data_IF_087422170055
#
_entry.id   IF_087422170055
#
_cell.length_a   1.000
_cell.length_b   1.000
_cell.length_c   1.000
_cell.angle_alpha   90.00
_cell.angle_beta   90.00
_cell.angle_gamma   90.00
#
_symmetry.space_group_name_H-M   'P 1'
#
loop_
_entity.id
_entity.type
_entity.pdbx_description
1 polymer ?
#
# COMPACT_ATOMS: atom_id res chain seq x y z
N UNK A 1 -31.21 1.16 26.25
CA UNK A 1 -30.69 1.36 24.85
C UNK A 1 -29.63 1.89 24.21
N UNK A 2 -28.89 0.49 23.70
CA UNK A 2 -27.55 0.41 23.51
C UNK A 2 -27.70 1.24 21.75
N UNK A 3 -26.94 2.39 21.93
CA UNK A 3 -26.62 2.26 20.22
C UNK A 3 -25.41 1.93 19.66
N UNK A 4 -25.42 2.52 18.35
CA UNK A 4 -24.65 1.30 17.94
C UNK A 4 -22.89 1.98 17.69
N UNK A 5 -22.21 1.06 17.66
CA UNK A 5 -20.48 1.10 17.35
C UNK A 5 -20.45 0.95 15.68
N UNK A 6 -20.16 1.78 15.08
CA UNK A 6 -19.79 1.31 13.56
C UNK A 6 -18.87 -0.36 13.99
N UNK A 7 -19.59 -1.57 13.18
CA UNK A 7 -19.29 -2.64 12.83
C UNK A 7 -17.98 -1.99 11.77
N UNK A 8 -16.70 -2.35 12.44
CA UNK A 8 -15.85 -2.10 11.51
C UNK A 8 -15.82 -3.39 10.45
N UNK A 9 -15.79 -3.56 9.47
CA UNK A 9 -15.97 -4.84 8.33
C UNK A 9 -14.29 -5.88 8.46
N UNK A 10 -14.92 -6.83 9.32
CA UNK A 10 -13.71 -7.87 9.97
C UNK A 10 -13.84 -8.67 8.35
N UNK A 11 -13.07 -8.09 7.06
CA UNK A 11 -12.78 -9.25 5.86
C UNK A 11 -12.23 -10.38 5.92
N UNK A 12 -12.75 -11.07 5.37
CA UNK A 12 -12.05 -12.31 5.74
C UNK A 12 -10.80 -12.93 5.40
N UNK A 13 -9.74 -13.62 5.94
CA UNK A 13 -8.40 -13.85 5.60
C UNK A 13 -8.70 -14.44 3.59
N UNK A 14 -9.23 -14.72 3.43
CA UNK A 14 -9.30 -15.37 2.04
C UNK A 14 -9.53 -14.65 1.08
N UNK A 15 -9.56 -13.03 1.61
CA UNK A 15 -9.91 -12.00 0.69
C UNK A 15 -8.41 -11.45 0.07
N UNK A 16 -7.40 -11.55 0.67
CA UNK A 16 -6.01 -11.45 0.69
C UNK A 16 -5.44 -11.88 -0.49
N UNK A 17 -4.43 -11.63 -1.69
CA UNK A 17 -3.61 -12.67 -1.93
C UNK A 17 -2.44 -12.92 -1.21
N UNK A 18 -2.45 -14.64 -1.40
CA UNK A 18 -1.64 -15.64 -0.41
C UNK A 18 -0.47 -15.51 -1.45
N UNK A 19 -0.06 -14.71 -2.79
CA UNK A 19 1.46 -14.56 -3.13
C UNK A 19 1.57 -13.19 -3.36
N UNK A 20 2.96 -13.14 -3.77
CA UNK A 20 3.69 -12.20 -4.03
C UNK A 20 4.75 -11.97 -5.62
N UNK A 21 4.49 -11.18 -6.03
CA UNK A 21 5.72 -11.00 -7.31
C UNK A 21 6.95 -10.47 -7.28
N UNK A 22 7.72 -11.47 -6.93
CA UNK A 22 9.38 -10.67 -6.61
C UNK A 22 9.61 -9.51 -7.80
N UNK A 23 10.06 -9.91 -8.87
CA UNK A 23 9.90 -9.02 -10.64
C UNK A 23 9.10 -8.11 -10.51
N UNK A 24 7.70 -7.99 -10.24
CA UNK A 24 6.92 -6.71 -9.97
C UNK A 24 7.38 -6.14 -8.68
N UNK A 25 7.71 -6.68 -7.81
CA UNK A 25 8.13 -5.62 -6.85
C UNK A 25 9.49 -4.93 -6.88
N UNK A 26 10.27 -5.75 -7.59
CA UNK A 26 11.96 -4.87 -8.03
C UNK A 26 11.10 -3.94 -9.58
N UNK A 27 10.70 -4.55 -10.39
CA UNK A 27 10.19 -3.34 -11.40
C UNK A 27 9.59 -2.06 -10.43
N UNK A 28 8.71 -2.38 -9.80
CA UNK A 28 8.43 -0.93 -9.26
C UNK A 28 9.47 -0.09 -8.09
N UNK A 29 10.56 -0.60 -7.50
CA UNK A 29 11.24 -0.21 -6.74
C UNK A 29 12.08 0.34 -8.19
N UNK A 30 12.73 -0.02 -9.07
CA UNK A 30 13.48 0.59 -10.44
C UNK A 30 12.78 1.78 -10.93
N UNK A 31 11.30 1.49 -10.89
CA UNK A 31 10.37 2.51 -11.42
C UNK A 31 10.84 4.17 -10.50
N UNK A 32 10.48 3.79 -9.19
CA UNK A 32 11.01 4.80 -8.01
C UNK A 32 11.88 5.40 -8.41
N UNK A 33 12.76 4.88 -8.52
CA UNK A 33 14.53 5.21 -8.62
C UNK A 33 14.97 5.75 -10.08
N UNK A 34 13.79 5.65 -11.11
CA UNK A 34 14.17 6.30 -12.26
C UNK A 34 14.05 7.66 -12.21
N UNK A 35 14.74 8.07 -13.13
CA UNK A 35 15.55 9.54 -13.55
C UNK A 35 14.26 10.74 -13.44
N UNK A 36 13.08 10.14 -14.68
CA UNK A 36 12.10 10.42 -14.58
C UNK A 36 10.89 10.73 -13.50
N UNK A 37 11.06 9.26 -12.35
CA UNK A 37 10.59 9.64 -11.39
C UNK A 37 10.75 10.77 -10.21
N UNK A 38 11.75 10.87 -10.03
CA UNK A 38 13.34 11.34 -9.31
C UNK A 38 12.99 13.04 -9.49
N UNK A 39 13.17 13.12 -10.88
CA UNK A 39 13.06 14.30 -11.32
C UNK A 39 11.79 15.71 -11.19
N UNK A 40 10.57 14.05 -11.54
CA UNK A 40 9.05 15.04 -11.58
C UNK A 40 9.09 14.78 -10.31
N UNK A 41 9.64 14.22 -9.04
CA UNK A 41 9.21 15.09 -7.70
C UNK A 41 10.06 15.42 -7.04
N UNK A 42 11.18 16.39 -7.37
CA UNK A 42 12.11 16.60 -6.50
C UNK A 42 11.49 18.59 -7.67
N UNK A 43 11.16 18.41 -8.61
CA UNK A 43 10.15 19.48 -9.15
C UNK A 43 9.27 20.11 -8.14
N UNK A 44 8.04 19.05 -7.64
CA UNK A 44 6.87 19.29 -7.42
C UNK A 44 7.03 19.73 -5.60
N UNK A 45 8.67 19.11 -4.80
CA UNK A 45 8.50 18.87 -3.24
C UNK A 45 9.54 19.55 -3.34
N UNK A 46 10.22 19.89 -4.19
CA UNK A 46 11.91 20.14 -3.70
C UNK A 46 12.74 18.91 -2.96
N UNK A 47 12.43 17.93 -3.24
CA UNK A 47 13.03 16.96 -2.92
C UNK A 47 12.99 15.40 -3.58
N UNK A 48 14.26 14.72 -3.56
CA UNK A 48 14.08 13.45 -3.66
C UNK A 48 13.40 12.35 -3.20
N UNK A 49 12.21 11.83 -3.73
CA UNK A 49 11.17 10.32 -3.21
C UNK A 49 12.45 9.52 -2.40
N UNK A 50 12.61 9.16 -1.62
CA UNK A 50 12.64 8.32 -0.97
C UNK A 50 12.52 6.83 -0.90
N UNK A 51 11.38 6.70 -1.42
CA UNK A 51 11.49 5.07 -2.20
C UNK A 51 10.92 3.99 -1.13
N UNK A 52 10.76 4.55 -0.26
CA UNK A 52 11.09 3.98 1.37
C UNK A 52 9.72 2.29 0.98
N UNK A 53 8.30 2.78 0.73
CA UNK A 53 7.41 1.81 0.48
C UNK A 53 8.13 0.41 -0.50
N UNK A 54 8.83 1.06 -1.37
CA UNK A 54 8.66 0.19 -2.84
C UNK A 54 9.53 -1.08 -2.20
N UNK A 55 11.15 0.06 -1.35
CA UNK A 55 12.42 -0.58 -0.57
C UNK A 55 11.71 -1.96 0.23
N UNK A 56 10.46 -1.47 1.01
CA UNK A 56 10.27 -2.01 2.02
C UNK A 56 9.33 -3.38 1.47
N UNK A 57 8.50 -3.11 0.54
CA UNK A 57 7.97 -4.62 -0.36
C UNK A 57 8.80 -5.56 -1.02
N UNK A 58 9.90 -4.76 -1.60
CA UNK A 58 11.27 -5.70 -2.17
C UNK A 58 11.56 -6.31 -1.26
N UNK A 59 11.90 -6.14 -0.46
CA UNK A 59 12.56 -6.73 1.09
C UNK A 59 11.66 -7.77 1.84
N UNK A 60 10.30 -7.11 1.50
CA UNK A 60 9.15 -8.32 2.23
C UNK A 60 9.42 -9.59 0.88
N UNK A 61 9.84 -9.13 -0.05
CA UNK A 61 9.03 -10.36 -0.94
C UNK A 61 10.68 -10.94 -1.29
N UNK A 62 11.32 -10.64 -1.31
CA UNK A 62 12.94 -11.86 -0.78
C UNK A 62 12.86 -12.38 0.30
N UNK A 63 12.34 -12.25 1.57
CA UNK A 63 12.50 -12.53 2.87
C UNK A 63 11.66 -13.70 2.95
N UNK A 64 10.36 -12.80 2.85
CA UNK A 64 9.02 -14.08 3.14
C UNK A 64 8.17 -14.28 2.00
N UNK A 65 7.99 -13.98 0.71
CA UNK A 65 7.06 -14.27 -0.53
C UNK A 65 7.05 -15.58 -0.72
N UNK A 66 7.88 -16.31 -0.06
CA UNK A 66 7.46 -18.18 -0.01
C UNK A 66 6.54 -18.16 1.03
N UNK A 67 5.89 -17.47 2.35
CA UNK A 67 5.40 -17.72 3.20
C UNK A 67 4.13 -17.01 3.04
N UNK A 68 2.92 -17.75 2.56
CA UNK A 68 1.30 -17.32 1.88
C UNK A 68 1.01 -16.76 3.41
N UNK A 69 0.74 -16.90 4.65
CA UNK A 69 0.27 -16.49 5.25
C UNK A 69 0.68 -15.14 5.98
N UNK A 70 2.48 -14.84 5.61
CA UNK A 70 2.98 -14.27 5.89
C UNK A 70 2.06 -12.84 5.24
N UNK A 71 2.91 -13.43 3.67
CA UNK A 71 1.72 -12.60 2.54
C UNK A 71 0.92 -11.81 2.35
N UNK A 72 0.03 -13.00 3.14
CA UNK A 72 -1.89 -12.41 3.18
C UNK A 72 -1.95 -11.38 4.13
N UNK A 73 -0.96 -11.79 5.47
CA UNK A 73 -0.87 -10.62 6.75
C UNK A 73 -0.34 -9.29 6.27
N UNK A 74 0.82 -9.06 5.51
CA UNK A 74 1.28 -7.89 5.18
C UNK A 74 0.88 -7.05 3.68
N UNK A 75 -0.02 -7.86 2.95
CA UNK A 75 -1.30 -7.23 2.41
C UNK A 75 -2.51 -6.59 3.01
N UNK A 76 -2.56 -7.35 4.20
CA UNK A 76 -3.92 -6.70 5.20
C UNK A 76 -3.72 -5.46 5.54
N UNK A 77 -2.33 -5.66 6.43
CA UNK A 77 -1.77 -4.53 7.17
C UNK A 77 -1.39 -3.40 6.31
N UNK A 78 -1.12 -3.52 4.73
CA UNK A 78 -1.19 -2.31 3.85
C UNK A 78 -2.30 -1.55 3.27
N UNK A 79 -3.32 -2.32 3.28
CA UNK A 79 -4.86 -2.01 3.44
C UNK A 79 -5.50 -1.43 4.43
N UNK A 80 -4.65 -1.86 5.52
CA UNK A 80 -5.32 -0.58 6.77
C UNK A 80 -4.53 -0.13 6.90
N UNK A 81 -3.46 0.40 6.65
CA UNK A 81 -2.88 1.20 6.59
C UNK A 81 -3.58 2.27 5.42
N UNK A 82 -3.79 1.84 3.93
CA UNK A 82 -4.34 2.34 2.87
C UNK A 82 -5.55 3.15 3.41
N UNK A 83 -6.57 2.48 4.09
CA UNK A 83 -7.30 3.14 4.69
C UNK A 83 -7.88 4.09 5.94
N UNK A 84 -6.71 3.95 6.50
CA UNK A 84 -6.35 5.23 7.61
C UNK A 84 -5.49 6.25 6.62
N UNK A 85 -4.73 6.53 5.89
CA UNK A 85 -3.73 7.34 5.14
C UNK A 85 -4.32 8.04 4.21
N UNK A 86 -5.36 7.14 3.38
CA UNK A 86 -5.73 7.58 2.38
C UNK A 86 -7.22 8.21 2.30
N UNK A 87 -8.24 9.24 1.89
CA UNK A 87 -9.63 9.29 2.20
C UNK A 87 -9.90 8.22 0.88
N UNK A 88 -11.37 8.37 1.16
CA UNK A 88 -12.49 7.45 0.66
C UNK A 88 -12.75 8.13 -0.64
N UNK A 89 -13.49 7.74 -2.00
CA UNK A 89 -13.82 8.73 -2.91
C UNK A 89 -14.65 8.97 -2.30
N UNK A 90 -15.58 8.74 -1.62
CA UNK A 90 -16.86 9.31 -1.16
C UNK A 90 -16.22 10.78 -0.28
N UNK A 91 -15.54 10.95 0.30
CA UNK A 91 -14.67 12.58 0.64
C UNK A 91 -14.86 13.11 -0.25
N UNK A 92 -14.08 12.96 -1.39
CA UNK A 92 -13.64 13.85 -2.77
C UNK A 92 -15.23 14.01 -3.10
N UNK A 93 -16.72 13.38 -2.86
CA UNK A 93 -17.92 13.65 -3.43
C UNK A 93 -18.33 14.43 -2.69
N UNK A 94 -18.54 14.60 -1.38
CA UNK A 94 -19.14 15.24 -0.11
C UNK A 94 -18.32 16.83 -0.14
N UNK A 95 -17.27 16.80 -0.56
CA UNK A 95 -16.73 18.42 -1.26
C UNK A 95 -17.23 19.05 -2.11
N UNK A 96 -18.27 18.42 -3.02
CA UNK A 96 -18.18 18.71 -4.18
C UNK A 96 -20.01 19.15 -4.22
N UNK A 97 -20.36 18.84 -2.91
CA UNK A 97 -21.83 18.97 -2.66
C UNK A 97 -22.54 20.14 -2.33
#
# INVERSE_FOLDING_TARGET
MPDSAPVEPQQPVEQYPSQISCTEAFDRLTECYSIGGLVRHYYRYGEFNRCSKEIERFKFCILHGSDPVRVQQWYREEWELNKRTKGTSEDVWQLRR
#
